data_IF_396220387777
#
_entry.id   IF_396220387777
#
_cell.length_a   1.000
_cell.length_b   1.000
_cell.length_c   1.000
_cell.angle_alpha   90.00
_cell.angle_beta   90.00
_cell.angle_gamma   90.00
#
_symmetry.space_group_name_H-M   'P 1'
#
loop_
_entity.id
_entity.type
_entity.pdbx_description
1 polymer ?
#
# COMPACT_ATOMS: atom_id res chain seq x y z
N UNK A 1 -10.97 -1.24 -20.76
CA UNK A 1 -10.55 -2.23 -18.98
C UNK A 1 -9.87 -3.36 -19.49
N UNK A 2 -9.89 -4.12 -20.74
CA UNK A 2 -8.66 -5.27 -20.49
C UNK A 2 -7.06 -4.62 -20.54
N UNK A 3 -7.12 -3.99 -21.30
CA UNK A 3 -5.17 -2.88 -21.05
C UNK A 3 -4.77 -2.61 -19.72
N UNK A 4 -6.09 -1.76 -19.52
CA UNK A 4 -5.91 -1.37 -17.98
C UNK A 4 -5.82 -2.58 -16.57
N UNK A 5 -6.70 -3.47 -16.72
CA UNK A 5 -6.11 -4.74 -15.86
C UNK A 5 -4.80 -5.12 -16.32
N UNK A 6 -4.24 -5.56 -17.33
CA UNK A 6 -3.39 -6.13 -17.42
C UNK A 6 -2.34 -5.39 -16.75
N UNK A 7 -1.99 -4.03 -17.54
CA UNK A 7 -1.01 -3.02 -16.37
C UNK A 7 -0.85 -3.58 -14.88
N UNK A 8 -2.05 -3.54 -14.45
CA UNK A 8 -1.97 -3.37 -13.27
C UNK A 8 -1.39 -4.74 -12.61
N UNK A 9 -2.27 -6.01 -13.13
CA UNK A 9 -1.67 -7.01 -12.92
C UNK A 9 0.01 -7.70 -12.93
N UNK A 10 0.50 -7.21 -14.06
CA UNK A 10 2.21 -6.99 -14.11
C UNK A 10 2.67 -6.61 -13.24
N UNK A 11 2.22 -5.28 -13.22
CA UNK A 11 2.58 -4.43 -11.98
C UNK A 11 2.15 -4.95 -10.13
N UNK A 12 1.06 -5.20 -10.18
CA UNK A 12 1.18 -5.94 -9.34
C UNK A 12 1.91 -7.06 -8.67
N UNK A 13 2.02 -8.18 -9.70
CA UNK A 13 2.70 -9.16 -9.52
C UNK A 13 4.61 -9.10 -9.40
N UNK A 14 4.91 -8.39 -10.37
CA UNK A 14 6.45 -6.89 -9.67
C UNK A 14 6.79 -6.49 -7.90
N UNK A 15 4.97 -5.79 -7.93
CA UNK A 15 5.68 -5.44 -6.52
C UNK A 15 5.36 -6.20 -5.54
N UNK A 16 4.60 -7.74 -5.34
CA UNK A 16 4.12 -8.57 -5.15
C UNK A 16 6.19 -9.52 -4.87
N UNK A 17 6.60 -9.68 -5.83
CA UNK A 17 7.87 -10.49 -5.61
C UNK A 17 8.74 -9.24 -5.10
N UNK A 18 8.50 -8.02 -4.77
CA UNK A 18 9.70 -6.87 -4.38
C UNK A 18 9.31 -7.25 -2.47
N UNK A 19 7.88 -7.34 -2.14
CA UNK A 19 7.50 -7.27 -0.59
C UNK A 19 8.43 -8.59 -0.40
N UNK A 20 9.11 -9.96 -0.90
CA UNK A 20 9.72 -10.78 -0.44
C UNK A 20 11.33 -10.76 -0.75
N UNK A 21 11.37 -10.11 -1.70
CA UNK A 21 12.47 -9.85 -2.36
C UNK A 21 13.98 -9.04 -1.97
N UNK A 22 13.09 -7.90 -1.42
CA UNK A 22 13.84 -6.85 -1.03
C UNK A 22 14.48 -6.75 -0.02
N UNK A 23 13.09 -7.08 0.93
CA UNK A 23 13.89 -7.29 2.53
C UNK A 23 14.94 -8.55 2.48
N UNK A 24 14.57 -9.15 2.27
CA UNK A 24 15.76 -10.62 1.89
C UNK A 24 16.60 -10.62 1.73
N UNK A 25 16.97 -9.33 0.22
CA UNK A 25 18.25 -9.44 -0.17
C UNK A 25 18.88 -8.20 0.53
N UNK A 26 18.50 -7.50 1.27
CA UNK A 26 19.42 -6.62 2.27
C UNK A 26 20.08 -7.23 3.17
N UNK A 27 18.94 -8.47 3.79
CA UNK A 27 19.73 -8.79 4.97
C UNK A 27 21.20 -10.28 4.54
N UNK A 28 20.86 -10.71 3.14
CA UNK A 28 21.77 -11.40 2.45
C UNK A 28 22.96 -10.63 2.41
N UNK A 29 22.93 -9.19 2.00
CA UNK A 29 24.07 -8.25 1.90
C UNK A 29 24.46 -8.06 3.34
N UNK A 30 24.04 -8.15 4.34
CA UNK A 30 24.22 -7.72 6.00
C UNK A 30 24.14 -6.66 6.10
N UNK A 31 23.52 -5.89 5.61
CA UNK A 31 22.94 -4.77 6.05
C UNK A 31 22.15 -4.58 7.51
N UNK A 32 22.69 -4.15 8.77
CA UNK A 32 21.49 -3.97 9.65
C UNK A 32 20.52 -3.33 9.36
N UNK A 33 19.37 -3.88 10.42
CA UNK A 33 18.02 -3.27 10.37
C UNK A 33 17.42 -2.18 10.19
N UNK A 34 18.55 -1.08 10.99
CA UNK A 34 18.04 0.52 10.98
C UNK A 34 18.23 0.61 9.81
N UNK A 35 19.46 0.09 9.08
CA UNK A 35 19.61 0.49 7.56
C UNK A 35 19.05 0.40 6.67
N UNK A 36 18.03 -1.14 7.11
CA UNK A 36 17.16 -1.46 5.62
C UNK A 36 16.05 -0.89 6.34
N UNK A 37 15.26 -0.41 7.61
CA UNK A 37 14.61 0.61 7.54
C UNK A 37 14.25 2.15 7.05
N UNK A 38 15.69 2.43 7.46
CA UNK A 38 16.00 3.60 6.39
C UNK A 38 15.94 3.85 4.63
N UNK A 39 16.47 2.69 4.66
CA UNK A 39 15.91 2.67 2.89
C UNK A 39 15.01 2.15 2.47
N UNK A 40 14.12 1.43 3.06
CA UNK A 40 12.29 1.45 2.95
C UNK A 40 12.11 2.73 3.05
N UNK A 41 12.15 3.42 3.91
CA UNK A 41 11.51 4.99 4.48
C UNK A 41 11.34 5.90 3.06
N UNK A 42 12.65 5.84 1.96
CA UNK A 42 12.57 6.45 1.18
C UNK A 42 11.27 6.44 -0.18
N UNK A 43 10.55 5.34 0.13
CA UNK A 43 9.71 5.06 -1.12
C UNK A 43 8.47 5.93 -1.14
N UNK A 44 7.83 6.00 0.20
CA UNK A 44 6.47 6.66 1.14
C UNK A 44 6.99 7.74 0.68
N UNK A 45 8.52 8.68 1.36
CA UNK A 45 8.91 10.27 1.29
C UNK A 45 8.67 10.15 -0.20
N UNK A 46 9.24 9.94 -1.31
CA UNK A 46 9.18 9.66 -2.85
C UNK A 46 7.78 9.65 -3.38
N UNK A 47 6.96 9.03 -2.93
CA UNK A 47 5.91 8.51 -3.61
C UNK A 47 4.91 9.93 -2.95
N UNK A 48 5.02 10.43 -1.77
CA UNK A 48 4.00 11.32 -1.53
C UNK A 48 4.09 12.97 -2.36
N UNK A 49 5.85 13.04 -2.45
CA UNK A 49 6.11 14.33 -3.42
C UNK A 49 5.28 14.15 -4.95
N UNK A 50 5.90 12.91 -5.18
CA UNK A 50 5.58 12.68 -6.51
C UNK A 50 4.07 12.36 -7.17
N UNK A 51 3.53 12.14 -6.10
CA UNK A 51 2.00 11.46 -6.10
C UNK A 51 1.11 12.87 -6.32
N UNK A 52 1.30 14.08 -5.11
CA UNK A 52 1.00 15.33 -5.41
C UNK A 52 0.75 15.87 -6.72
N UNK A 53 2.59 15.71 -7.44
CA UNK A 53 2.75 16.46 -8.62
C UNK A 53 2.10 15.78 -9.40
N UNK A 54 1.61 14.58 -9.60
CA UNK A 54 1.15 13.78 -10.78
C UNK A 54 0.09 13.86 -10.61
N UNK A 55 -0.80 13.84 -9.59
CA UNK A 55 -2.75 13.61 -9.56
C UNK A 55 -2.88 14.83 -9.95
N UNK A 56 -2.25 16.23 -9.49
CA UNK A 56 -2.58 17.89 -9.82
C UNK A 56 -2.13 17.73 -11.92
N UNK A 57 -1.55 17.10 -11.93
CA UNK A 57 -0.92 17.11 -13.84
C UNK A 57 -1.83 16.52 -14.40
N UNK A 58 -2.08 15.38 -13.96
CA UNK A 58 -2.81 13.88 -15.21
C UNK A 58 -4.08 14.66 -15.94
N UNK A 59 -4.73 15.51 -15.70
CA UNK A 59 -5.46 15.96 -16.07
C UNK A 59 -4.86 16.72 -17.56
N UNK A 60 -4.19 17.29 -17.33
CA UNK A 60 -3.35 18.22 -18.22
C UNK A 60 -2.71 17.68 -19.36
N UNK A 61 -1.35 16.36 -18.63
CA UNK A 61 -0.54 15.94 -19.50
C UNK A 61 -1.21 14.01 -20.29
N UNK A 62 -2.82 13.66 -20.01
CA UNK A 62 -2.99 12.47 -20.15
C UNK A 62 -2.70 11.26 -19.46
N UNK A 63 -3.23 10.39 -19.35
CA UNK A 63 -3.39 8.93 -17.73
C UNK A 63 -2.23 8.27 -18.78
N UNK A 64 -2.29 8.48 -20.34
CA UNK A 64 -0.94 7.45 -20.87
C UNK A 64 0.55 7.34 -20.27
N UNK A 65 0.85 8.66 -20.31
CA UNK A 65 2.19 9.15 -19.82
C UNK A 65 2.52 8.41 -18.66
N UNK A 66 1.66 8.43 -17.63
CA UNK A 66 1.82 8.12 -16.28
C UNK A 66 1.95 6.41 -16.09
N UNK A 67 1.06 5.94 -16.67
CA UNK A 67 1.50 4.45 -17.12
C UNK A 67 2.42 3.84 -17.67
N UNK A 68 2.68 4.91 -18.80
CA UNK A 68 4.29 4.59 -19.27
C UNK A 68 5.55 4.73 -18.27
N UNK A 69 5.20 5.94 -17.42
CA UNK A 69 6.17 6.30 -16.51
C UNK A 69 6.29 5.25 -14.99
N UNK A 70 4.95 4.92 -15.15
CA UNK A 70 5.48 3.35 -14.19
C UNK A 70 5.44 2.20 -14.55
N UNK A 71 5.45 1.89 -16.28
CA UNK A 71 6.62 0.93 -17.06
C UNK A 71 7.76 0.84 -16.79
N UNK A 72 8.09 2.17 -17.62
CA UNK A 72 9.83 2.88 -17.11
C UNK A 72 9.95 2.76 -15.52
N UNK A 73 9.76 3.03 -14.88
CA UNK A 73 10.04 3.14 -13.33
C UNK A 73 9.93 2.11 -12.81
N UNK A 74 9.23 0.79 -13.03
CA UNK A 74 9.55 -0.53 -12.76
C UNK A 74 10.43 -1.36 -13.19
N UNK A 75 10.89 -1.02 -14.89
CA UNK A 75 12.28 -1.44 -15.35
C UNK A 75 13.65 -1.09 -14.96
N UNK A 76 13.59 0.09 -14.41
CA UNK A 76 14.67 1.34 -13.58
C UNK A 76 14.72 0.10 -12.44
N UNK A 77 13.94 0.51 -11.69
CA UNK A 77 13.73 0.08 -10.40
C UNK A 77 14.27 -1.58 -10.51
N UNK A 78 14.00 -2.44 -11.06
CA UNK A 78 14.87 -3.64 -11.18
C UNK A 78 15.82 -3.67 -11.58
N UNK A 79 15.85 -2.89 -12.58
CA UNK A 79 17.76 -3.30 -13.07
C UNK A 79 18.61 -2.43 -12.11
N UNK A 80 18.31 -1.22 -11.16
CA UNK A 80 18.86 -0.81 -9.78
C UNK A 80 18.95 -1.54 -8.93
N UNK A 81 18.01 -1.92 -8.63
CA UNK A 81 18.11 -3.06 -7.52
C UNK A 81 19.14 -4.07 -7.45
N UNK A 82 19.14 -4.85 -9.40
CA UNK A 82 20.24 -6.05 -9.40
C UNK A 82 21.45 -5.56 -9.24
N UNK A 83 21.42 -4.32 -9.90
CA UNK A 83 23.07 -3.48 -9.69
C UNK A 83 23.60 -3.11 -8.52
N UNK A 84 22.80 -2.75 -7.09
CA UNK A 84 22.60 -2.25 -6.32
C UNK A 84 23.95 -3.10 -5.29
N UNK A 85 24.97 -2.54 -4.80
CA UNK A 85 25.97 -3.04 -3.45
C UNK A 85 25.97 -2.73 -2.41
N UNK A 86 25.12 -1.02 -2.41
CA UNK A 86 25.29 -0.03 -1.48
C UNK A 86 24.01 0.18 -0.92
N UNK A 87 23.64 0.82 0.78
CA UNK A 87 22.62 1.49 1.22
C UNK A 87 22.12 2.35 0.25
N UNK A 88 22.86 3.33 -0.25
CA UNK A 88 22.52 4.21 -1.11
C UNK A 88 21.95 3.52 -2.17
N UNK A 89 22.63 2.98 -3.38
CA UNK A 89 22.54 2.33 -4.38
C UNK A 89 20.91 1.77 -4.26
N UNK A 90 20.76 1.26 -2.94
CA UNK A 90 19.62 0.48 -3.12
C UNK A 90 18.01 1.63 -2.40
N UNK A 91 19.12 2.59 -1.65
CA UNK A 91 17.78 3.84 -1.70
C UNK A 91 17.44 4.83 -2.76
N UNK A 92 18.23 4.60 -3.88
CA UNK A 92 17.62 4.90 -5.09
C UNK A 92 17.37 4.12 -5.38
N UNK A 93 17.15 2.96 -5.90
CA UNK A 93 16.11 2.01 -6.48
C UNK A 93 15.16 1.93 -5.81
N UNK A 94 14.64 2.32 -4.64
CA UNK A 94 13.71 2.69 -3.50
C UNK A 94 12.78 4.04 -3.84
N UNK A 95 13.39 5.09 -4.60
CA UNK A 95 13.11 6.33 -4.62
C UNK A 95 12.39 6.35 -6.37
N UNK A 96 12.87 5.69 -6.82
CA UNK A 96 12.31 5.44 -8.18
C UNK A 96 11.21 4.50 -8.02
N UNK A 97 11.18 3.77 -7.75
CA UNK A 97 10.00 2.65 -6.83
C UNK A 97 8.86 3.54 -6.28
N UNK A 98 9.35 4.47 -5.74
CA UNK A 98 8.57 5.25 -4.77
C UNK A 98 7.93 6.42 -6.01
N UNK A 99 8.49 6.77 -7.14
CA UNK A 99 8.09 7.43 -8.16
C UNK A 99 7.04 6.72 -9.01
N UNK A 100 7.54 5.08 -9.83
CA UNK A 100 6.55 4.83 -10.39
C UNK A 100 5.28 4.37 -9.46
N UNK A 101 4.86 4.23 -8.12
CA UNK A 101 4.26 3.46 -7.52
C UNK A 101 3.17 5.40 -7.84
N UNK A 102 3.67 6.09 -7.25
CA UNK A 102 2.98 7.13 -7.07
C UNK A 102 2.64 7.36 -8.63
N UNK A 103 3.37 7.70 -9.92
CA UNK A 103 2.24 7.57 -11.14
C UNK A 103 1.31 6.82 -11.46
N UNK A 104 1.27 5.46 -10.96
CA UNK A 104 0.22 4.65 -11.34
C UNK A 104 -0.57 5.18 -10.43
N UNK A 105 -0.76 5.14 -9.03
CA UNK A 105 -1.89 5.59 -8.16
C UNK A 105 -2.39 7.21 -8.12
N UNK A 106 -2.18 8.08 -8.78
CA UNK A 106 -2.59 8.92 -9.34
C UNK A 106 -3.63 9.32 -10.21
N UNK A 107 -2.96 7.91 -10.97
CA UNK A 107 -4.20 8.19 -12.49
C UNK A 107 -5.10 7.15 -12.42
N UNK A 108 -4.63 5.75 -11.56
CA UNK A 108 -5.18 4.42 -12.06
C UNK A 108 -7.15 4.16 -11.40
N UNK A 109 -7.25 5.02 -10.97
CA UNK A 109 -8.67 5.23 -10.34
C UNK A 109 -9.55 6.14 -11.32
N UNK A 110 -8.93 7.06 -11.87
CA UNK A 110 -9.73 8.10 -12.37
C UNK A 110 -9.76 7.34 -14.41
N UNK A 111 -8.45 6.69 -14.44
CA UNK A 111 -8.86 5.70 -15.53
C UNK A 111 -10.10 4.75 -15.81
N UNK A 112 -9.84 4.06 -14.68
CA UNK A 112 -10.61 3.18 -14.93
C UNK A 112 -12.36 3.45 -14.73
N UNK A 113 -12.37 4.94 -14.03
CA UNK A 113 -13.70 5.42 -13.59
C UNK A 113 -13.94 5.49 -15.59
N UNK A 114 -13.11 6.54 -15.82
CA UNK A 114 -13.50 6.81 -17.41
C UNK A 114 -13.78 5.56 -18.46
N UNK A 115 -12.73 4.57 -18.42
CA UNK A 115 -12.82 3.22 -19.00
C UNK A 115 -14.45 2.64 -18.60
N UNK A 116 -15.03 2.80 -17.53
CA UNK A 116 -16.52 2.09 -17.16
C UNK A 116 -17.33 3.20 -17.53
N UNK A 117 -17.19 4.37 -17.83
CA UNK A 117 -18.32 5.67 -17.72
C UNK A 117 -19.31 5.61 -16.69
N UNK A 118 -19.06 5.17 -15.71
CA UNK A 118 -19.50 4.74 -14.31
C UNK A 118 -18.36 5.45 -12.83
N UNK A 119 -18.62 6.33 -11.71
CA UNK A 119 -18.13 6.44 -11.01
C UNK A 119 -18.67 5.47 -10.17
N UNK A 120 -18.69 4.55 -9.70
CA UNK A 120 -19.09 4.02 -8.72
C UNK A 120 -18.03 2.82 -7.60
N UNK A 121 -18.41 2.51 -6.74
CA UNK A 121 -17.57 1.87 -5.92
C UNK A 121 -17.21 0.30 -6.54
N UNK A 122 -17.93 -0.40 -7.44
CA UNK A 122 -17.46 -1.24 -8.13
C UNK A 122 -16.51 -1.19 -9.17
N UNK A 123 -16.42 -0.18 -9.63
CA UNK A 123 -15.08 -0.28 -10.60
C UNK A 123 -13.42 0.18 -9.87
N UNK A 124 -13.71 0.61 -8.70
CA UNK A 124 -12.66 0.60 -8.14
C UNK A 124 -12.25 -0.73 -7.09
N UNK A 125 -12.97 -1.20 -6.68
CA UNK A 125 -13.02 -2.70 -6.08
C UNK A 125 -12.33 -3.58 -7.10
N UNK A 126 -12.84 -3.53 -8.15
CA UNK A 126 -12.75 -4.38 -9.31
C UNK A 126 -10.48 -4.03 -9.40
N UNK A 127 -10.24 -3.06 -9.68
CA UNK A 127 -9.09 -2.82 -9.76
C UNK A 127 -8.36 -3.80 -8.49
N UNK A 128 -8.74 -3.26 -7.08
CA UNK A 128 -7.71 -3.78 -6.10
C UNK A 128 -8.05 -5.14 -5.52
N UNK A 129 -8.92 -5.47 -6.31
CA UNK A 129 -9.08 -6.72 -6.54
C UNK A 129 -8.45 -7.76 -7.29
N UNK A 130 -8.24 -7.02 -8.48
CA UNK A 130 -7.22 -7.80 -9.65
C UNK A 130 -5.53 -7.50 -9.23
N UNK A 131 -5.64 -7.20 -8.72
CA UNK A 131 -4.19 -6.66 -8.19
C UNK A 131 -3.77 -7.14 -7.12
N UNK A 132 -4.97 -7.96 -5.92
CA UNK A 132 -4.28 -8.86 -4.95
C UNK A 132 -3.98 -10.13 -5.23
N UNK A 133 -4.71 -10.95 -6.73
CA UNK A 133 -4.32 -12.19 -6.61
C UNK A 133 -2.78 -11.99 -6.91
N UNK A 134 -2.01 -11.28 -8.44
CA UNK A 134 -1.09 -11.29 -8.91
C UNK A 134 0.13 -10.74 -7.76
N UNK A 135 -0.45 -9.77 -6.70
CA UNK A 135 0.63 -9.65 -5.99
C UNK A 135 0.72 -11.08 -4.91
N UNK A 136 -0.22 -11.85 -4.74
CA UNK A 136 0.36 -13.03 -3.72
C UNK A 136 0.87 -13.69 -4.50
N UNK A 137 0.80 -14.16 -6.11
CA UNK A 137 1.66 -14.94 -6.99
C UNK A 137 2.68 -14.44 -7.63
N UNK A 138 3.16 -13.11 -7.39
CA UNK A 138 4.32 -12.67 -7.18
C UNK A 138 5.62 -12.89 -6.19
N UNK A 139 4.60 -13.08 -5.30
CA UNK A 139 5.24 -13.32 -3.31
C UNK A 139 5.80 -14.78 -3.48
N UNK A 140 4.81 -16.05 -3.87
CA UNK A 140 4.88 -17.12 -4.52
C UNK A 140 6.34 -17.71 -5.60
N UNK A 141 5.72 -16.91 -6.56
CA UNK A 141 6.96 -17.20 -7.27
C UNK A 141 8.38 -16.48 -7.01
N UNK A 142 8.32 -15.42 -6.90
CA UNK A 142 9.81 -14.96 -6.07
C UNK A 142 10.37 -15.77 -5.05
N UNK A 143 9.64 -16.05 -4.17
CA UNK A 143 9.90 -17.11 -3.22
C UNK A 143 10.73 -18.98 -3.78
N UNK A 144 10.05 -19.41 -4.54
CA UNK A 144 10.27 -20.53 -5.05
C UNK A 144 11.69 -20.19 -6.16
N UNK A 145 11.57 -19.23 -6.85
CA UNK A 145 12.79 -18.76 -7.89
C UNK A 145 14.00 -18.65 -6.99
N UNK A 146 13.84 -17.95 -5.88
CA UNK A 146 15.10 -17.54 -5.21
C UNK A 146 15.54 -18.93 -4.52
N UNK A 147 14.37 -19.53 -3.96
CA UNK A 147 15.28 -20.95 -3.58
C UNK A 147 15.95 -22.18 -4.52
N UNK A 148 15.45 -21.96 -6.03
CA UNK A 148 16.24 -22.48 -7.00
C UNK A 148 16.95 -21.86 -7.59
N UNK A 149 17.64 -20.84 -7.52
CA UNK A 149 18.37 -20.32 -8.80
C UNK A 149 18.51 -18.40 -8.32
N UNK A 150 18.67 -18.66 -7.17
CA UNK A 150 18.72 -17.51 -6.24
C UNK A 150 18.33 -15.92 -6.90
N UNK A 151 18.95 -14.93 -6.50
CA UNK A 151 18.15 -13.83 -6.51
C UNK A 151 18.30 -13.01 -8.25
N UNK A 152 19.53 -13.48 -8.66
CA UNK A 152 19.66 -12.46 -9.84
C UNK A 152 18.83 -13.14 -11.19
N UNK A 153 18.68 -14.12 -11.17
CA UNK A 153 18.06 -14.51 -12.24
C UNK A 153 16.48 -13.90 -12.27
N UNK A 154 15.99 -14.12 -10.95
CA UNK A 154 14.65 -13.32 -10.41
C UNK A 154 14.69 -11.73 -11.16
N UNK A 155 15.56 -11.28 -10.99
CA UNK A 155 15.55 -10.06 -11.36
C UNK A 155 15.69 -9.27 -13.16
N UNK A 156 16.33 -10.66 -13.53
CA UNK A 156 16.42 -10.59 -14.77
C UNK A 156 14.64 -11.05 -15.48
N UNK A 157 14.10 -11.93 -14.78
CA UNK A 157 12.95 -12.29 -14.80
C UNK A 157 11.72 -11.10 -14.88
N UNK A 158 11.99 -10.25 -13.74
CA UNK A 158 10.69 -9.07 -13.60
C UNK A 158 11.24 -7.71 -14.26
N UNK A 159 12.76 -8.06 -14.79
CA UNK A 159 12.81 -6.67 -16.03
C UNK A 159 12.71 -6.92 -17.04
N UNK A 160 12.03 -8.50 -17.51
CA UNK A 160 11.69 -9.12 -19.04
C UNK A 160 10.07 -8.37 -18.74
N UNK A 161 9.40 -8.84 -17.44
CA UNK A 161 7.89 -8.11 -17.07
C UNK A 161 7.84 -6.73 -17.33
N UNK A 162 8.37 -6.35 -16.46
CA UNK A 162 8.35 -4.98 -16.49
C UNK A 162 8.55 -4.00 -17.90
N UNK A 163 9.62 -5.21 -19.02
CA UNK A 163 9.43 -4.23 -20.60
C UNK A 163 8.13 -4.58 -21.15
N UNK A 164 7.00 -5.78 -20.76
CA UNK A 164 6.15 -6.01 -21.32
C UNK A 164 4.84 -5.35 -20.48
N UNK A 165 4.84 -4.23 -19.46
CA UNK A 165 4.10 -3.52 -19.17
C UNK A 165 3.88 -2.34 -20.26
N UNK A 166 4.74 -2.08 -20.81
CA UNK A 166 5.15 -0.70 -21.89
C UNK A 166 3.96 -1.13 -22.96
N UNK A 167 3.46 -2.36 -23.35
CA UNK A 167 3.10 -2.56 -24.54
C UNK A 167 1.53 -2.60 -24.08
N UNK A 168 0.62 -2.97 -22.79
CA UNK A 168 -0.89 -2.49 -22.83
C UNK A 168 -1.07 -0.74 -22.42
N UNK A 169 0.39 -0.36 -21.51
CA UNK A 169 0.42 1.18 -21.02
C UNK A 169 0.24 1.80 -22.09
N UNK A 170 0.83 1.70 -23.41
CA UNK A 170 1.27 2.13 -24.15
C UNK A 170 -0.19 2.86 -25.73
N UNK A 171 -0.87 1.33 -25.35
CA UNK A 171 -1.68 1.55 -26.32
C UNK A 171 -3.00 1.73 -25.57
N UNK A 172 -2.82 2.51 -23.82
CA UNK A 172 -4.49 3.12 -23.73
C UNK A 172 -4.47 4.29 -24.04
N UNK A 173 -5.84 4.52 -24.82
CA UNK A 173 -6.27 5.64 -25.02
C UNK A 173 -7.02 6.03 -24.10
N UNK A 174 -6.92 7.10 -23.23
CA UNK A 174 -7.63 7.60 -22.10
C UNK A 174 -7.14 8.92 -21.55
N UNK A 175 -7.92 9.41 -20.94
CA UNK A 175 -7.44 11.26 -20.69
C UNK A 175 -7.81 11.97 -21.50
N UNK A 176 -8.31 13.42 -21.22
CA UNK A 176 -8.69 14.56 -22.22
C UNK A 176 -7.75 15.06 -22.57
N UNK A 177 -8.07 15.88 -23.65
CA UNK A 177 -7.28 16.65 -24.63
C UNK A 177 -6.60 17.35 -23.52
N UNK A 178 -5.13 17.29 -24.48
CA UNK A 178 -3.77 17.69 -23.75
C UNK A 178 -4.14 19.38 -24.03
N UNK A 179 -4.37 19.73 -22.16
CA UNK A 179 -4.51 21.09 -22.02
C UNK A 179 -3.36 21.47 -21.74
N UNK A 180 -2.80 22.82 -21.86
CA UNK A 180 -1.64 23.59 -21.78
C UNK A 180 -2.18 23.77 -20.05
N UNK A 181 -1.52 22.92 -19.03
CA UNK A 181 -2.34 23.26 -17.73
C UNK A 181 -0.54 24.42 -17.21
N UNK A 182 -0.32 25.73 -17.02
CA UNK A 182 0.34 26.63 -16.59
C UNK A 182 0.92 25.60 -15.00
N UNK A 183 1.89 25.19 -15.05
CA UNK A 183 2.15 24.18 -13.74
C UNK A 183 1.99 25.45 -12.32
N UNK A 184 1.36 26.63 -12.27
CA UNK A 184 1.05 27.35 -11.42
C UNK A 184 -0.50 27.26 -11.07
N UNK A 185 -1.36 26.99 -11.84
CA UNK A 185 -2.49 26.37 -11.49
C UNK A 185 -2.66 24.78 -11.19
N UNK A 186 -1.24 24.20 -11.08
CA UNK A 186 -1.22 22.88 -10.69
C UNK A 186 -0.91 23.40 -8.84
N UNK A 187 0.43 24.03 -8.79
CA UNK A 187 0.82 24.48 -7.43
C UNK A 187 -0.57 24.84 -6.70
N UNK A 188 -1.78 26.06 -7.40
CA UNK A 188 -2.70 26.37 -6.73
C UNK A 188 -3.45 25.64 -6.53
N UNK A 189 -4.08 24.53 -7.04
CA UNK A 189 -4.75 23.14 -6.64
C UNK A 189 -4.02 22.50 -5.65
N UNK A 190 -2.81 22.34 -4.87
CA UNK A 190 -2.44 21.85 -4.19
C UNK A 190 -2.15 22.70 -2.61
N UNK A 191 -2.95 23.66 -2.12
CA UNK A 191 -3.39 24.61 -1.41
C UNK A 191 -3.58 23.51 -0.19
N UNK A 192 -2.72 23.37 1.07
CA UNK A 192 -3.68 23.10 2.28
C UNK A 192 -4.32 23.31 2.87
N UNK A 193 -5.01 24.73 2.64
CA UNK A 193 -5.73 25.22 3.73
C UNK A 193 -7.38 25.49 3.28
N UNK A 194 -7.42 24.76 1.67
CA UNK A 194 -8.77 24.61 1.44
C UNK A 194 -9.26 23.15 2.13
N UNK A 195 -8.48 22.21 2.64
CA UNK A 195 -8.72 21.16 3.08
C UNK A 195 -9.91 21.47 4.68
N UNK A 196 -11.20 20.64 4.48
CA UNK A 196 -11.71 20.89 5.77
C UNK A 196 -11.11 20.23 7.07
N UNK A 197 -11.45 20.42 8.10
CA UNK A 197 -11.08 20.13 9.34
C UNK A 197 -11.51 18.49 9.65
N UNK A 198 -12.70 18.32 9.04
CA UNK A 198 -12.63 16.70 9.45
C UNK A 198 -11.74 15.94 8.64
N UNK A 199 -11.02 16.27 7.27
CA UNK A 199 -10.21 15.36 6.17
C UNK A 199 -9.01 15.58 6.98
N UNK A 200 -8.30 16.39 7.92
CA UNK A 200 -7.70 16.50 8.66
C UNK A 200 -7.35 15.64 10.06
N UNK A 201 -8.69 15.45 10.39
CA UNK A 201 -9.13 14.58 11.54
C UNK A 201 -8.85 13.29 11.21
N UNK A 202 -9.26 12.55 10.30
CA UNK A 202 -9.32 12.01 9.24
C UNK A 202 -7.30 11.23 8.74
N UNK A 203 -6.93 11.87 8.22
CA UNK A 203 -5.59 12.12 8.09
C UNK A 203 -4.87 11.57 9.62
N UNK A 204 -4.88 12.12 10.73
CA UNK A 204 -4.51 11.51 11.76
C UNK A 204 -4.74 9.79 12.36
N UNK A 205 -6.25 10.07 12.00
CA UNK A 205 -6.48 8.89 11.95
C UNK A 205 -5.42 7.71 11.47
N UNK A 206 -5.52 7.96 10.37
CA UNK A 206 -5.24 7.14 9.08
C UNK A 206 -3.69 7.07 9.44
N UNK A 207 -2.65 8.29 9.93
CA UNK A 207 -1.39 7.47 10.47
C UNK A 207 -1.18 6.50 11.20
N UNK A 208 -2.23 6.75 12.58
CA UNK A 208 -2.29 5.12 13.61
C UNK A 208 -2.34 3.65 12.94
N UNK A 209 -2.89 3.86 11.64
CA UNK A 209 -2.97 2.95 11.06
C UNK A 209 -1.91 2.57 10.15
N UNK A 210 -1.13 3.52 9.38
CA UNK A 210 -0.58 3.30 8.46
C UNK A 210 1.22 2.99 9.09
N UNK A 211 1.02 3.24 10.90
CA UNK A 211 2.19 3.70 11.48
C UNK A 211 2.17 1.84 11.66
N UNK A 212 1.13 1.14 12.21
CA UNK A 212 1.12 0.10 12.44
C UNK A 212 1.46 -0.97 11.34
N UNK A 213 0.99 -1.06 10.58
CA UNK A 213 1.57 -1.38 9.27
C UNK A 213 2.98 -1.73 8.50
N UNK A 214 3.40 -0.21 8.30
CA UNK A 214 4.71 0.25 8.73
C UNK A 214 5.46 -0.93 9.95
N UNK A 215 4.96 -0.82 10.70
CA UNK A 215 6.03 -1.64 11.97
C UNK A 215 5.90 -3.06 11.12
N UNK A 216 5.20 -3.85 11.13
CA UNK A 216 4.92 -5.26 10.71
C UNK A 216 5.25 -5.65 8.97
N UNK A 217 4.03 -5.23 8.36
CA UNK A 217 4.56 -5.84 6.89
C UNK A 217 5.54 -5.64 6.27
N UNK A 218 5.68 -4.32 6.01
CA UNK A 218 6.81 -3.98 5.10
C UNK A 218 7.69 -4.74 4.99
N UNK A 219 8.84 -4.66 5.90
CA UNK A 219 9.93 -5.38 5.93
C UNK A 219 10.43 -6.35 6.58
N UNK A 220 9.78 -6.09 7.83
CA UNK A 220 9.76 -6.95 9.17
C UNK A 220 9.78 -8.40 9.28
N UNK A 221 8.38 -8.42 8.89
CA UNK A 221 7.44 -9.32 8.58
C UNK A 221 8.06 -10.31 8.02
N UNK A 222 8.68 -10.51 7.23
CA UNK A 222 9.86 -11.28 6.03
C UNK A 222 10.78 -11.64 6.57
N UNK A 223 11.94 -10.79 6.84
CA UNK A 223 12.94 -11.04 7.88
C UNK A 223 13.11 -11.67 8.75
N UNK A 224 11.92 -11.50 10.22
CA UNK A 224 11.46 -11.50 11.13
C UNK A 224 11.32 -13.40 10.83
N UNK A 225 10.34 -13.96 9.94
CA UNK A 225 10.25 -14.92 9.42
C UNK A 225 11.26 -16.17 8.74
N UNK A 226 12.48 -15.27 8.17
CA UNK A 226 13.60 -15.69 8.15
C UNK A 226 14.47 -16.03 9.63
N UNK A 227 14.45 -15.20 10.19
CA UNK A 227 15.09 -15.26 11.49
C UNK A 227 14.84 -16.31 11.99
N UNK A 228 13.28 -16.94 11.63
CA UNK A 228 13.12 -18.12 12.49
C UNK A 228 13.20 -19.50 11.43
N UNK A 229 14.21 -19.05 10.56
CA UNK A 229 14.63 -20.31 10.25
C UNK A 229 13.87 -20.41 8.85
N UNK A 230 12.68 -20.20 8.56
CA UNK A 230 11.91 -20.43 7.60
C UNK A 230 12.63 -20.14 5.94
N UNK A 231 12.36 -20.63 4.89
CA UNK A 231 13.08 -20.92 3.55
C UNK A 231 12.38 -20.08 2.90
N UNK A 232 13.05 -19.44 1.66
CA UNK A 232 12.01 -18.34 1.09
C UNK A 232 10.85 -18.53 0.22
N UNK A 233 10.65 -20.18 -0.54
CA UNK A 233 8.97 -20.52 -0.36
C UNK A 233 7.89 -20.21 0.46
N UNK A 234 8.79 -20.91 1.68
CA UNK A 234 7.85 -21.20 2.74
C UNK A 234 7.20 -19.60 3.47
N UNK A 235 8.48 -18.54 3.48
CA UNK A 235 8.21 -17.03 2.81
C UNK A 235 6.78 -16.55 2.32
N UNK A 236 7.23 -16.99 0.95
CA UNK A 236 6.49 -16.31 0.04
C UNK A 236 5.17 -16.88 0.15
N UNK A 237 4.76 -18.47 0.39
CA UNK A 237 3.33 -18.87 0.63
C UNK A 237 2.86 -18.15 1.71
N UNK A 238 3.71 -17.43 3.03
CA UNK A 238 2.79 -16.97 3.94
C UNK A 238 2.50 -15.77 3.69
N UNK A 239 3.70 -14.78 2.50
CA UNK A 239 3.31 -13.59 2.16
C UNK A 239 2.38 -13.61 0.93
N UNK A 240 2.41 -14.47 0.50
CA UNK A 240 0.54 -14.67 -0.60
C UNK A 240 -0.70 -15.20 0.12
N UNK A 241 -0.17 -16.38 0.77
CA UNK A 241 -1.32 -16.11 2.16
C UNK A 241 -1.93 -14.92 2.73
N UNK A 242 -1.06 -14.33 3.43
CA UNK A 242 -1.78 -12.66 3.24
C UNK A 242 -2.41 -12.09 2.62
N UNK A 243 -2.30 -11.38 1.34
CA UNK A 243 -2.10 -10.93 0.37
C UNK A 243 -3.96 -11.85 -0.18
N UNK A 244 -3.70 -13.00 -0.80
CA UNK A 244 -5.12 -13.81 -1.22
C UNK A 244 -6.21 -13.55 -0.01
N UNK A 245 -6.16 -13.91 0.79
CA UNK A 245 -7.05 -13.96 1.85
C UNK A 245 -7.64 -12.62 2.17
N UNK A 246 -6.85 -11.41 1.94
CA UNK A 246 -7.18 -9.85 1.72
C UNK A 246 -8.11 -10.12 0.79
N UNK A 247 -7.76 -10.72 -1.15
CA UNK A 247 -8.99 -10.37 -1.52
C UNK A 247 -10.12 -11.01 -1.66
N UNK A 248 -9.80 -11.92 -0.99
CA UNK A 248 -11.18 -13.24 -0.78
C UNK A 248 -12.26 -12.21 0.54
N UNK A 249 -11.44 -11.42 1.19
CA UNK A 249 -12.30 -10.71 2.35
C UNK A 249 -13.10 -9.71 1.43
N UNK A 250 -12.28 -9.16 0.86
CA UNK A 250 -12.87 -7.96 -0.01
C UNK A 250 -13.56 -8.07 -0.72
N UNK A 251 -14.13 -9.81 -1.61
CA UNK A 251 -14.83 -10.41 -1.93
C UNK A 251 -16.56 -10.82 -1.23
N UNK A 252 -15.99 -10.56 0.12
CA UNK A 252 -17.25 -11.26 1.02
C UNK A 252 -17.63 -9.95 1.90
N UNK A 253 -17.16 -8.42 1.56
CA UNK A 253 -17.41 -7.48 2.07
C UNK A 253 -18.13 -6.56 1.80
N UNK A 254 -17.97 -6.69 0.26
CA UNK A 254 -18.71 -6.39 -1.05
C UNK A 254 -20.48 -6.85 -0.93
N UNK A 255 -20.49 -7.73 -0.31
CA UNK A 255 -22.06 -8.54 -0.03
C UNK A 255 -22.40 -8.34 1.20
N UNK A 256 -22.00 -6.88 1.61
CA UNK A 256 -22.55 -6.22 2.86
C UNK A 256 -23.00 -7.70 4.31
N UNK A 257 -21.78 -8.66 4.29
CA UNK A 257 -22.13 -9.44 5.08
C UNK A 257 -21.31 -8.86 7.08
N UNK A 258 -21.06 -7.78 6.54
CA UNK A 258 -20.04 -7.03 7.67
C UNK A 258 -20.45 -5.67 7.87
N UNK A 259 -20.97 -5.60 8.79
CA UNK A 259 -21.37 -3.77 9.20
C UNK A 259 -19.98 -3.31 9.82
N UNK A 260 -19.98 -1.87 9.13
CA UNK A 260 -18.45 -1.10 9.68
C UNK A 260 -18.00 -0.91 11.05
N UNK A 261 -18.99 -1.27 12.13
CA UNK A 261 -18.99 -1.10 13.41
C UNK A 261 -18.36 -2.57 13.97
N UNK A 262 -19.09 -3.84 12.88
CA UNK A 262 -18.50 -5.06 13.75
C UNK A 262 -16.90 -5.31 12.92
N UNK A 263 -16.91 -4.59 11.96
CA UNK A 263 -15.44 -4.68 11.47
C UNK A 263 -14.64 -4.06 12.28
N UNK A 264 -14.66 -2.71 12.76
CA UNK A 264 -13.44 -1.97 13.65
C UNK A 264 -13.60 -3.21 14.71
N UNK A 265 -14.74 -3.95 15.39
CA UNK A 265 -14.01 -5.01 16.97
C UNK A 265 -14.06 -6.24 16.41
N UNK A 266 -14.02 -6.45 15.32
CA UNK A 266 -13.70 -7.71 14.69
C UNK A 266 -11.90 -7.44 14.47
N UNK A 267 -11.46 -6.40 13.81
CA UNK A 267 -9.79 -6.26 13.36
C UNK A 267 -9.57 -5.87 14.55
N UNK A 268 -9.73 -4.97 15.62
CA UNK A 268 -9.24 -4.92 17.15
C UNK A 268 -8.84 -6.18 17.99
N UNK A 269 -10.14 -6.78 17.78
CA UNK A 269 -9.89 -8.35 18.74
C UNK A 269 -8.54 -9.44 17.97
N UNK A 270 -8.61 -9.58 16.48
CA UNK A 270 -7.94 -10.16 16.00
C UNK A 270 -6.26 -9.47 15.65
N UNK A 271 -5.89 -8.40 15.86
CA UNK A 271 -5.08 -7.67 15.39
C UNK A 271 -4.31 -7.64 16.72
N UNK A 272 -4.64 -7.20 17.44
CA UNK A 272 -4.18 -7.26 19.00
C UNK A 272 -3.36 -8.33 19.24
N UNK A 273 -4.05 -9.40 19.29
CA UNK A 273 -3.28 -10.52 20.04
C UNK A 273 -2.60 -11.33 19.11
N UNK A 274 -2.52 -11.34 17.92
CA UNK A 274 -1.98 -11.92 16.55
C UNK A 274 -0.21 -11.15 16.97
N UNK A 275 -0.44 -9.44 16.81
CA UNK A 275 0.84 -9.08 17.09
C UNK A 275 1.44 -9.20 18.41
N UNK A 276 0.85 -9.63 19.55
CA UNK A 276 1.51 -9.83 21.08
C UNK A 276 1.81 -11.35 20.81
N UNK A 277 1.22 -12.14 20.09
CA UNK A 277 1.50 -13.64 19.71
C UNK A 277 2.88 -14.07 18.70
N UNK A 278 2.82 -13.36 17.87
CA UNK A 278 3.38 -13.50 16.63
C UNK A 278 4.75 -13.74 17.17
N UNK A 279 5.59 -12.71 17.25
CA UNK A 279 6.94 -13.09 18.26
C UNK A 279 7.35 -13.84 18.98
N UNK A 280 6.76 -14.08 19.57
CA UNK A 280 6.76 -15.48 20.87
C UNK A 280 6.41 -16.62 20.70
N UNK A 281 5.68 -16.95 19.30
CA UNK A 281 5.56 -18.40 18.46
C UNK A 281 6.12 -18.50 17.47
N UNK A 282 5.93 -20.29 17.27
CA UNK A 282 6.56 -20.75 16.23
C UNK A 282 5.75 -21.89 15.72
N UNK A 283 6.21 -22.45 14.44
CA UNK A 283 5.43 -22.96 13.78
C UNK A 283 4.10 -23.29 13.24
N UNK A 284 2.86 -23.68 13.23
CA UNK A 284 1.89 -23.26 13.09
C UNK A 284 0.78 -22.44 13.61
N UNK A 285 1.31 -22.05 15.03
CA UNK A 285 0.69 -21.03 16.08
C UNK A 285 0.78 -19.78 15.46
N UNK A 286 2.37 -19.38 15.19
CA UNK A 286 3.00 -18.76 14.59
C UNK A 286 2.09 -18.18 13.24
N UNK A 287 2.26 -19.16 12.06
CA UNK A 287 1.55 -18.79 11.27
C UNK A 287 -0.48 -18.75 11.23
N UNK A 288 -1.11 -19.25 12.05
CA UNK A 288 -2.63 -19.02 12.44
C UNK A 288 -2.25 -17.63 12.83
N UNK A 289 -1.15 -16.98 13.51
CA UNK A 289 -1.44 -15.78 14.33
C UNK A 289 -1.02 -14.69 12.73
N UNK A 290 -0.59 -14.95 12.36
CA UNK A 290 0.21 -14.19 10.89
C UNK A 290 -1.49 -14.64 10.05
N UNK A 291 -2.35 -15.08 9.84
CA UNK A 291 -3.48 -15.26 9.22
C UNK A 291 -4.67 -14.46 10.01
N UNK A 292 -4.53 -14.14 11.43
CA UNK A 292 -5.25 -13.66 12.08
C UNK A 292 -4.62 -11.91 11.63
N UNK A 293 -4.17 -11.54 11.61
CA UNK A 293 -3.55 -10.67 11.40
C UNK A 293 -3.71 -9.74 10.24
N UNK A 294 -3.57 -11.15 9.07
CA UNK A 294 -4.05 -10.53 7.61
C UNK A 294 -5.67 -10.39 7.87
N UNK A 295 -6.00 -10.71 7.97
CA UNK A 295 -7.50 -10.86 8.09
C UNK A 295 -8.01 -9.62 8.89
N UNK A 296 -7.69 -9.51 10.12
CA UNK A 296 -7.88 -7.66 10.71
C UNK A 296 -7.20 -6.46 9.67
N UNK A 297 -6.39 -6.78 9.02
CA UNK A 297 -5.68 -5.89 8.46
C UNK A 297 -6.60 -5.54 6.86
N UNK A 298 -6.92 -6.55 6.59
CA UNK A 298 -7.77 -6.43 5.64
C UNK A 298 -9.57 -5.88 5.49
N UNK A 299 -10.18 -6.58 6.83
CA UNK A 299 -10.95 -6.20 7.57
C UNK A 299 -10.94 -4.28 7.52
N UNK A 300 -9.86 -4.19 8.18
CA UNK A 300 -9.30 -2.42 8.52
C UNK A 300 -9.54 -1.42 7.04
N UNK A 301 -9.71 -2.21 5.76
CA UNK A 301 -9.41 -1.48 4.60
C UNK A 301 -11.56 -0.77 4.51
N UNK A 302 -12.10 -1.88 4.80
CA UNK A 302 -13.53 -1.52 4.95
C UNK A 302 -13.91 0.09 5.84
N UNK A 303 -13.13 -0.41 7.02
CA UNK A 303 -13.13 0.91 8.02
C UNK A 303 -12.43 2.09 7.16
N UNK A 304 -11.09 2.01 7.24
CA UNK A 304 -10.61 3.07 6.10
C UNK A 304 -11.49 3.58 5.23
N UNK A 305 -12.05 2.81 4.02
CA UNK A 305 -13.02 3.19 3.51
C UNK A 305 -14.34 4.27 3.67
N UNK A 306 -14.94 4.01 4.60
CA UNK A 306 -15.59 4.44 5.00
C UNK A 306 -15.43 5.70 5.88
N UNK A 307 -14.37 5.65 6.62
CA UNK A 307 -13.52 7.01 7.05
C UNK A 307 -13.44 8.29 5.59
N UNK A 308 -12.98 7.51 4.76
CA UNK A 308 -12.27 8.19 3.43
C UNK A 308 -13.67 9.01 3.14
N UNK A 309 -14.92 8.12 2.70
CA UNK A 309 -16.37 8.79 2.53
C UNK A 309 -17.07 9.80 3.35
N UNK A 310 -16.74 9.27 4.85
CA UNK A 310 -17.20 10.43 5.49
C UNK A 310 -16.75 11.64 6.01
N UNK A 311 -14.93 11.41 5.55
CA UNK A 311 -14.22 12.85 5.86
C UNK A 311 -14.24 13.94 4.51
N UNK A 312 -14.35 13.15 3.39
CA UNK A 312 -14.56 14.01 2.04
C UNK A 312 -15.98 14.36 1.39
N UNK A 313 -16.87 14.23 2.48
CA UNK A 313 -18.26 14.35 1.44
C UNK A 313 -18.70 16.11 2.39
N UNK A 314 -19.16 16.09 1.00
CA UNK A 314 -19.17 17.83 0.44
C UNK A 314 -18.14 18.69 -0.06
N UNK A 315 -16.67 18.15 -0.16
CA UNK A 315 -15.61 18.67 -0.48
C UNK A 315 -16.15 18.76 -2.48
N UNK A 316 -15.75 19.88 -2.51
CA UNK A 316 -15.89 20.61 -3.65
C UNK A 316 -14.75 19.82 -4.66
N UNK A 317 -13.93 19.67 -4.34
CA UNK A 317 -12.59 19.03 -4.64
C UNK A 317 -12.16 17.39 -4.13
N UNK A 318 -13.19 16.57 -4.19
CA UNK A 318 -12.90 15.32 -3.55
C UNK A 318 -11.44 14.66 -3.40
N UNK A 319 -11.03 14.48 -5.43
CA UNK A 319 -9.88 13.98 -5.49
C UNK A 319 -9.06 14.73 -4.54
N UNK A 320 -8.48 15.81 -4.44
CA UNK A 320 -7.45 16.85 -3.64
C UNK A 320 -7.93 16.33 -2.58
N UNK A 321 -8.92 16.65 -1.55
CA UNK A 321 -9.26 16.01 -0.19
C UNK A 321 -8.89 14.81 -0.34
N UNK A 322 -8.79 13.85 -0.75
CA UNK A 322 -8.22 12.33 -1.01
C UNK A 322 -7.10 12.53 -0.57
N UNK A 323 -6.28 13.43 -1.75
CA UNK A 323 -4.90 12.91 -1.65
C UNK A 323 -4.20 13.49 -0.40
N UNK A 324 -4.79 14.47 0.27
CA UNK A 324 -4.51 15.23 1.32
C UNK A 324 -4.85 13.98 2.75
N UNK A 325 -5.70 13.19 2.46
CA UNK A 325 -5.84 12.60 3.93
C UNK A 325 -4.87 11.76 3.70
N UNK A 326 -4.51 11.18 2.75
CA UNK A 326 -3.46 10.32 2.69
C UNK A 326 -2.14 10.37 2.45
N UNK A 327 -1.85 11.60 2.36
CA UNK A 327 -0.50 12.31 2.92
C UNK A 327 0.30 11.91 3.87
N UNK A 328 -0.12 12.53 5.12
CA UNK A 328 -0.23 12.18 6.45
C UNK A 328 0.33 10.92 6.70
N UNK A 329 -0.49 9.91 6.40
CA UNK A 329 -0.37 8.41 6.59
C UNK A 329 0.60 7.95 6.16
N UNK A 330 0.88 8.30 4.49
CA UNK A 330 2.56 7.67 3.90
C UNK A 330 3.54 8.81 4.67
N UNK A 331 3.48 9.79 5.26
CA UNK A 331 4.75 9.85 6.22
C UNK A 331 4.59 9.53 7.32
N UNK A 332 4.28 8.97 7.88
CA UNK A 332 3.69 7.99 8.87
C UNK A 332 4.61 6.87 8.22
N UNK A 333 4.00 6.24 7.30
CA UNK A 333 5.13 4.76 6.76
C UNK A 333 6.07 5.08 7.14
N UNK A 334 6.82 6.31 6.44
CA UNK A 334 8.32 6.96 6.42
C UNK A 334 8.58 6.83 7.52
N UNK A 335 8.53 7.22 8.67
CA UNK A 335 8.70 7.63 10.09
C UNK A 335 8.67 5.67 10.86
N UNK A 336 7.62 5.07 10.61
CA UNK A 336 7.65 3.66 11.11
C UNK A 336 8.17 2.90 10.06
N UNK A 337 8.50 3.08 9.25
CA UNK A 337 10.11 2.29 8.50
C UNK A 337 11.30 2.15 9.30
N UNK A 338 11.56 3.72 9.97
CA UNK A 338 12.63 4.11 10.94
C UNK A 338 12.40 3.21 11.87
N UNK A 339 11.40 3.89 12.42
CA UNK A 339 11.39 3.16 13.70
C UNK A 339 11.22 1.48 13.79
N UNK A 340 10.49 1.34 13.09
CA UNK A 340 10.82 -0.54 12.94
C UNK A 340 12.06 -0.84 12.78
N UNK A 341 13.20 -0.64 12.19
CA UNK A 341 14.40 -0.44 11.61
C UNK A 341 15.07 -0.69 13.37
N UNK A 342 14.89 0.86 14.21
CA UNK A 342 15.39 1.12 15.44
C UNK A 342 14.91 -0.06 16.43
N UNK A 343 13.68 -0.32 16.74
CA UNK A 343 12.88 -1.32 17.29
C UNK A 343 13.69 -2.40 17.83
N UNK A 344 13.39 -3.21 16.17
CA UNK A 344 13.84 -4.23 16.16
C UNK A 344 16.04 -4.60 16.39
N UNK A 345 16.88 -3.28 16.12
CA UNK A 345 18.29 -3.65 16.81
C UNK A 345 18.52 -3.38 18.14
N UNK A 346 17.36 -2.40 18.42
CA UNK A 346 17.20 -2.29 20.09
C UNK A 346 16.50 -2.91 21.64
N UNK A 347 15.38 -4.08 21.03
CA UNK A 347 14.72 -4.86 21.71
C UNK A 347 14.34 -6.04 20.92
N UNK A 348 14.95 -5.97 19.39
CA UNK A 348 14.59 -7.33 19.01
C UNK A 348 12.89 -7.25 18.22
N UNK A 349 12.93 -8.64 17.58
CA UNK A 349 11.53 -8.29 16.64
C UNK A 349 10.08 -7.97 17.55
N UNK A 350 10.05 -8.34 18.73
CA UNK A 350 9.06 -8.20 20.00
C UNK A 350 8.55 -7.03 19.98
N UNK A 351 9.61 -5.81 19.61
CA UNK A 351 8.68 -4.39 20.01
C UNK A 351 8.38 -4.18 18.84
N UNK A 352 8.50 -3.83 17.24
CA UNK A 352 7.87 -3.59 16.52
C UNK A 352 6.17 -3.96 16.35
N UNK A 353 5.89 -5.48 16.64
CA UNK A 353 4.66 -6.04 16.70
C UNK A 353 4.46 -5.45 17.43
N UNK A 354 4.83 -5.02 19.32
CA UNK A 354 4.44 -4.58 20.18
C UNK A 354 3.51 -3.43 20.10
N UNK A 355 4.67 -2.96 19.37
CA UNK A 355 4.26 -1.32 19.11
C UNK A 355 3.01 -1.43 17.92
N UNK A 356 3.15 -1.97 16.92
CA UNK A 356 1.85 -2.13 15.78
C UNK A 356 0.70 -1.98 16.57
N UNK A 357 0.58 -3.30 17.29
CA UNK A 357 -0.43 -3.67 18.14
C UNK A 357 -1.45 -2.36 18.79
N UNK A 358 -0.66 -1.59 19.76
CA UNK A 358 -1.40 -0.51 20.31
C UNK A 358 -1.14 0.50 18.91
N UNK A 359 -1.14 1.06 18.09
CA UNK A 359 -1.06 1.45 16.81
C UNK A 359 -2.40 1.27 16.37
N UNK A 360 -2.35 -0.04 16.18
CA UNK A 360 -3.83 -0.37 15.37
C UNK A 360 -4.88 -0.38 16.20
N UNK A 361 -4.67 -0.45 17.34
CA UNK A 361 -5.96 0.03 18.42
C UNK A 361 -6.32 1.24 18.66
N UNK A 362 -5.28 1.98 18.88
CA UNK A 362 -5.71 3.36 18.65
C UNK A 362 -6.16 3.67 17.34
N UNK A 363 -5.62 3.11 16.39
CA UNK A 363 -6.99 3.27 14.72
C UNK A 363 -8.12 2.62 15.27
N UNK A 364 -8.16 2.11 15.58
CA UNK A 364 -9.40 1.40 15.34
C UNK A 364 -10.40 1.76 16.75
N UNK A 365 -9.80 2.32 17.43
CA UNK A 365 -10.90 3.41 18.53
C UNK A 365 -10.90 4.70 17.92
N UNK A 366 -10.12 5.32 17.31
CA UNK A 366 -10.07 6.86 16.98
C UNK A 366 -11.23 6.74 15.74
N UNK A 367 -10.77 5.86 14.70
CA UNK A 367 -12.05 5.22 13.69
C UNK A 367 -13.36 4.95 14.23
N UNK A 368 -13.79 4.64 15.17
CA UNK A 368 -15.31 4.24 15.72
C UNK A 368 -15.47 5.26 16.12
N UNK A 369 -15.10 6.30 17.09
CA UNK A 369 -15.14 7.73 17.43
C UNK A 369 -15.70 8.83 16.38
N UNK A 370 -14.44 8.98 15.30
CA UNK A 370 -14.64 9.62 14.32
C UNK A 370 -16.20 9.51 13.47
N UNK A 371 -16.65 7.76 13.13
CA UNK A 371 -17.32 7.28 12.65
C UNK A 371 -19.17 7.43 13.01
N UNK A 372 -19.08 7.49 14.55
CA UNK A 372 -19.82 7.81 15.59
C UNK A 372 -20.80 9.05 15.50
N UNK A 373 -19.83 9.95 15.64
CA UNK A 373 -20.40 11.39 15.45
C UNK A 373 -20.57 11.99 13.70
N UNK A 374 -20.09 11.32 13.19
CA UNK A 374 -20.77 11.38 11.52
C UNK A 374 -22.44 10.55 11.72
N UNK A 375 -22.88 9.91 12.26
CA UNK A 375 -24.00 9.13 12.01
C UNK A 375 -24.82 10.35 13.03
N UNK A 376 -24.53 10.45 14.48
CA UNK A 376 -24.85 11.53 15.18
C UNK A 376 -25.32 13.00 14.53
N UNK A 377 -24.71 13.02 13.37
CA UNK A 377 -25.07 14.33 12.57
C UNK A 377 -25.76 14.34 11.59
N UNK A 378 -26.03 12.90 10.90
CA UNK A 378 -26.95 12.50 9.83
C UNK A 378 -28.48 12.50 10.79
N UNK A 379 -28.51 12.25 11.97
CA UNK A 379 -29.81 12.36 12.73
C UNK A 379 -30.44 13.54 12.76
N UNK A 380 -29.73 14.53 13.28
CA UNK A 380 -30.39 15.68 13.30
C UNK A 380 -30.32 16.84 11.90
N UNK A 381 -29.96 16.65 11.12
CA UNK A 381 -30.27 17.13 9.82
C UNK A 381 -31.50 16.70 9.22
N UNK A 382 -31.74 15.15 9.81
CA UNK A 382 -32.94 14.81 8.98
C UNK A 382 -34.22 14.88 10.19
N UNK A 383 -34.21 15.40 11.42
CA UNK A 383 -35.08 16.39 11.68
C UNK A 383 -35.36 17.75 11.82
N UNK A 384 -34.39 18.27 10.79
CA UNK A 384 -34.93 19.65 10.49
C UNK A 384 -34.97 19.90 9.37
N UNK A 385 -35.78 19.24 8.71
CA UNK A 385 -36.22 19.16 7.29
C UNK A 385 -38.02 18.25 7.60
#
# INVERSE_FOLDING_TARGET
>A
MRRLLLVNLLDAFIAGAYTLMIPLLLVERNMNITTIGLVFSVLPLIFVVSRLFFAASADSLGFRKFFNLNAAGNFVSVVLYSLSSSSTSYALARGVQGVKEASLWAVNRNAAYEIAGDQNADVASRIIFVRALPLALGAIASGFLIFWVGFTPVFIILAFLSVLIFVPASMLRIGGKEKESILFEVIKKLDPTSVSKTVWSASIVMCFYFLASSLTIGFVLPIFLRSRGLGYWEIGILLAAYNALGALLLLLTTQKVLTVKNAIIVQALLYLPAALIIPLSEGWLMTAMIVLMAIAEWTSYMTMESVVVNAVRGCENTATAISFLFTPGQLATMVGFVLAGLLVEMYGYTAPFWVAGMFFVTYSASAWLMLKDGDARKGQTAQSI
#
